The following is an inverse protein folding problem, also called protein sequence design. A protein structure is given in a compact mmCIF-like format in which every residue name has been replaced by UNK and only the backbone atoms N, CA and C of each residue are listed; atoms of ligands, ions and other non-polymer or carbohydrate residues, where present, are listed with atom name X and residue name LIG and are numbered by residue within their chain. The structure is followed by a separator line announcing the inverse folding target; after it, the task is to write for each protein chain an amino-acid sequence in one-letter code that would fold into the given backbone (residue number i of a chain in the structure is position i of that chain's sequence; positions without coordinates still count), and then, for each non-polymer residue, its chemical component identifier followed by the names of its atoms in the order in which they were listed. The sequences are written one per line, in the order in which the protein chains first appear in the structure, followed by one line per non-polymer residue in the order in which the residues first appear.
data_IF_336924104248
#
_entry.id   IF_336924104248
#
_cell.length_a   1.000
_cell.length_b   1.000
_cell.length_c   1.000
_cell.angle_alpha   90.00
_cell.angle_beta   90.00
_cell.angle_gamma   90.00
#
_symmetry.space_group_name_H-M   'P 1'
#
loop_
_entity.id
_entity.type
_entity.pdbx_description
1 polymer ?
#
# COMPACT_ATOMS: atom_id res chain seq x y z
N UNK A 1 -69.05 19.25 12.22
CA UNK A 1 -67.60 19.23 11.42
C UNK A 1 -66.58 19.72 12.26
N UNK A 2 -66.39 19.06 13.37
CA UNK A 2 -65.01 19.92 14.02
C UNK A 2 -64.45 18.31 14.26
N UNK A 3 -64.58 17.04 14.28
CA UNK A 3 -63.69 15.79 14.39
C UNK A 3 -63.14 15.38 13.00
N UNK A 4 -63.83 15.80 12.01
CA UNK A 4 -63.19 15.67 10.51
C UNK A 4 -61.98 17.02 10.14
N UNK A 5 -61.87 18.41 10.85
CA UNK A 5 -61.23 18.85 10.82
C UNK A 5 -60.17 18.62 11.17
N UNK A 6 -60.35 18.00 12.79
CA UNK A 6 -59.52 17.41 13.52
C UNK A 6 -58.37 16.61 13.12
N UNK A 7 -59.15 15.84 12.63
CA UNK A 7 -58.14 14.39 11.83
C UNK A 7 -57.66 15.02 10.86
N UNK A 8 -58.18 16.17 9.76
CA UNK A 8 -57.41 16.23 8.60
C UNK A 8 -55.64 17.06 9.58
N UNK A 9 -56.64 17.97 9.91
CA UNK A 9 -54.99 18.88 10.96
C UNK A 9 -53.42 17.80 11.61
N UNK A 10 -54.54 16.44 12.24
CA UNK A 10 -53.72 15.18 13.16
C UNK A 10 -52.64 15.08 11.71
N UNK A 11 -53.30 14.65 11.06
CA UNK A 11 -53.15 13.87 9.61
C UNK A 11 -51.81 14.97 8.74
N UNK A 12 -52.29 16.38 8.75
CA UNK A 12 -50.99 17.38 7.88
C UNK A 12 -50.18 17.36 8.89
N UNK A 13 -49.88 17.07 10.39
CA UNK A 13 -49.15 17.55 10.92
C UNK A 13 -48.03 15.69 11.05
N UNK A 14 -49.28 14.43 10.74
CA UNK A 14 -48.12 13.38 10.89
C UNK A 14 -47.30 13.56 9.18
N UNK A 15 -47.83 13.90 8.78
CA UNK A 15 -47.49 14.02 7.32
C UNK A 15 -46.02 14.78 7.05
N UNK A 16 -46.34 16.08 7.85
CA UNK A 16 -45.29 17.25 7.76
C UNK A 16 -44.08 16.37 8.69
N UNK A 17 -44.44 15.57 10.08
CA UNK A 17 -43.40 14.91 10.75
C UNK A 17 -42.37 13.66 9.84
N UNK A 18 -43.42 13.09 8.89
CA UNK A 18 -42.97 11.87 7.81
C UNK A 18 -42.02 12.81 6.92
N UNK A 19 -42.33 13.41 6.10
CA UNK A 19 -41.10 14.31 5.28
C UNK A 19 -40.51 15.05 5.98
N UNK A 20 -40.05 15.34 7.41
CA UNK A 20 -39.27 15.67 7.87
C UNK A 20 -38.25 14.67 8.48
N UNK A 21 -38.83 13.18 8.71
CA UNK A 21 -37.80 12.34 9.30
C UNK A 21 -37.19 11.40 7.81
N UNK A 22 -37.91 11.69 6.65
CA UNK A 22 -37.77 11.20 5.41
C UNK A 22 -36.47 12.32 5.08
N UNK A 23 -36.62 13.20 5.36
CA UNK A 23 -35.55 13.88 4.86
C UNK A 23 -34.02 14.34 5.62
N UNK A 24 -34.41 13.78 7.15
CA UNK A 24 -33.27 13.62 7.85
C UNK A 24 -32.14 12.36 7.77
N UNK A 25 -33.10 11.12 6.96
CA UNK A 25 -32.77 9.86 6.72
C UNK A 25 -31.86 10.07 5.56
N UNK A 26 -32.44 10.35 4.60
CA UNK A 26 -31.83 10.75 3.32
C UNK A 26 -30.30 11.41 3.46
N UNK A 27 -30.62 12.67 4.26
CA UNK A 27 -29.39 13.45 4.91
C UNK A 27 -28.41 12.23 5.57
N UNK A 28 -28.35 11.86 6.01
CA UNK A 28 -27.85 10.63 6.80
C UNK A 28 -27.50 9.73 5.99
N UNK A 29 -27.86 8.93 5.26
CA UNK A 29 -27.59 8.00 3.83
C UNK A 29 -26.16 8.60 3.42
N UNK A 30 -26.53 9.99 2.57
CA UNK A 30 -25.64 10.95 2.01
C UNK A 30 -24.54 10.64 2.79
N UNK A 31 -24.27 10.99 3.79
CA UNK A 31 -23.25 11.38 4.80
C UNK A 31 -22.51 9.71 5.20
N UNK A 32 -23.20 8.99 4.89
CA UNK A 32 -22.98 7.52 5.10
C UNK A 32 -21.50 6.78 3.88
N UNK A 33 -22.80 7.03 2.71
CA UNK A 33 -21.85 6.71 1.83
C UNK A 33 -20.53 7.54 1.35
N UNK A 34 -20.77 9.16 1.60
CA UNK A 34 -20.09 9.91 1.54
C UNK A 34 -18.48 9.38 2.18
N UNK A 35 -18.57 9.11 3.62
CA UNK A 35 -17.60 8.57 4.63
C UNK A 35 -17.15 6.79 4.07
N UNK A 36 -18.10 6.41 3.60
CA UNK A 36 -18.06 4.90 3.17
C UNK A 36 -16.98 5.13 1.70
N UNK A 37 -17.06 6.26 0.87
CA UNK A 37 -16.41 6.28 -0.31
C UNK A 37 -14.86 6.54 -0.32
N UNK A 38 -14.70 7.54 0.96
CA UNK A 38 -13.30 7.63 1.87
C UNK A 38 -12.67 6.31 1.60
N UNK A 39 -13.06 5.07 2.33
CA UNK A 39 -12.65 3.88 3.04
C UNK A 39 -12.30 3.15 1.23
N UNK A 40 -13.64 3.43 0.79
CA UNK A 40 -13.49 2.15 -1.06
C UNK A 40 -12.33 3.36 -1.63
N UNK A 41 -11.92 4.18 -1.82
CA UNK A 41 -11.20 4.46 -2.14
C UNK A 41 -10.03 4.44 -2.33
N UNK A 42 -9.62 4.01 -0.99
CA UNK A 42 -8.04 3.31 -0.50
C UNK A 42 -7.32 1.98 -1.87
N UNK A 43 -8.51 2.01 -1.96
CA UNK A 43 -7.89 0.32 -2.94
C UNK A 43 -7.54 0.92 -4.34
N UNK A 44 -8.51 2.11 -4.62
CA UNK A 44 -8.31 2.32 -6.44
C UNK A 44 -7.48 3.32 -6.33
N UNK A 45 -6.91 3.86 -5.08
CA UNK A 45 -5.55 4.89 -5.07
C UNK A 45 -4.31 3.91 -5.53
N UNK A 46 -4.15 2.60 -4.27
CA UNK A 46 -3.35 1.81 -4.14
C UNK A 46 -2.77 0.89 -5.53
N UNK A 47 -3.90 0.79 -6.09
CA UNK A 47 -3.74 0.01 -7.45
C UNK A 47 -2.99 1.15 -8.62
N UNK A 48 -3.71 2.02 -8.55
CA UNK A 48 -3.24 3.19 -9.67
C UNK A 48 -1.42 3.04 -9.31
N UNK A 49 -1.20 3.32 -7.90
CA UNK A 49 0.23 3.94 -7.40
C UNK A 49 0.96 2.24 -8.03
N UNK A 50 0.41 1.11 -7.80
CA UNK A 50 1.37 -0.31 -8.17
C UNK A 50 1.62 0.20 -9.42
N UNK A 51 0.32 0.53 -10.54
CA UNK A 51 1.02 0.87 -11.72
C UNK A 51 2.50 2.06 -12.36
N UNK A 52 1.70 2.76 -11.62
CA UNK A 52 2.73 4.24 -11.38
C UNK A 52 4.45 3.32 -10.87
N UNK A 53 4.63 2.53 -10.16
CA UNK A 53 5.51 2.01 -9.50
C UNK A 53 6.44 1.06 -10.08
N UNK A 54 5.52 1.09 -10.83
CA UNK A 54 6.66 -0.52 -12.07
C UNK A 54 7.09 0.87 -13.22
N UNK A 55 6.90 2.10 -13.34
CA UNK A 55 7.19 2.86 -14.15
C UNK A 55 8.36 3.50 -13.96
N UNK A 56 8.50 3.91 -12.27
CA UNK A 56 9.47 4.25 -11.75
C UNK A 56 10.44 3.73 -11.32
N UNK A 57 10.14 2.19 -11.30
CA UNK A 57 11.41 1.34 -10.51
C UNK A 57 12.02 0.70 -11.99
N UNK A 58 11.21 1.26 -13.27
CA UNK A 58 12.15 0.53 -14.43
C UNK A 58 12.85 1.76 -14.89
N UNK A 59 12.55 2.56 -14.87
CA UNK A 59 13.34 4.25 -14.71
C UNK A 59 14.47 4.22 -13.78
N UNK A 60 14.65 3.61 -12.96
CA UNK A 60 15.41 3.76 -11.38
C UNK A 60 14.95 5.49 -10.95
N UNK A 61 13.84 5.76 -10.92
CA UNK A 61 13.53 6.86 -10.33
C UNK A 61 13.35 6.59 -8.80
N UNK A 62 14.53 6.96 -8.21
CA UNK A 62 14.72 6.94 -6.43
C UNK A 62 13.62 7.73 -5.71
N UNK A 63 13.42 9.19 -6.78
CA UNK A 63 12.60 10.06 -5.27
C UNK A 63 11.36 9.55 -5.95
N UNK A 64 10.56 9.18 -6.93
CA UNK A 64 9.50 8.48 -7.53
C UNK A 64 9.13 7.44 -6.78
N UNK A 65 9.84 6.77 -6.46
CA UNK A 65 10.18 5.50 -5.80
C UNK A 65 9.42 5.80 -4.16
N UNK A 66 10.17 6.28 -3.33
CA UNK A 66 10.47 6.87 -2.25
C UNK A 66 8.93 7.87 -1.96
N UNK A 67 8.73 8.80 -2.89
CA UNK A 67 7.41 9.34 -2.65
C UNK A 67 6.11 8.31 -2.72
N UNK A 68 6.47 7.31 -3.51
CA UNK A 68 5.42 6.26 -3.42
C UNK A 68 4.86 5.25 -2.42
N UNK A 69 6.55 5.22 -1.79
CA UNK A 69 6.36 5.04 -0.35
C UNK A 69 5.18 5.44 1.14
N UNK A 70 5.67 6.78 1.12
CA UNK A 70 5.00 8.01 1.54
C UNK A 70 3.83 7.86 1.42
N UNK A 71 3.13 7.48 0.25
CA UNK A 71 1.99 7.74 -0.57
C UNK A 71 1.18 6.59 0.41
N UNK A 72 1.93 5.33 0.20
CA UNK A 72 1.09 3.96 0.70
C UNK A 72 1.14 4.38 2.45
N UNK A 73 2.20 4.61 2.46
CA UNK A 73 1.97 4.89 4.07
C UNK A 73 1.27 5.86 4.71
N UNK A 74 0.60 6.86 4.14
CA UNK A 74 -0.19 7.82 4.31
C UNK A 74 -1.68 7.47 3.86
N UNK A 75 -1.41 7.08 2.84
CA UNK A 75 -3.20 6.28 2.61
C UNK A 75 -3.68 5.13 3.48
N UNK A 76 -2.48 4.68 4.22
CA UNK A 76 -2.97 3.53 5.27
C UNK A 76 -3.24 3.73 6.63
N UNK A 77 -2.57 4.82 7.30
CA UNK A 77 -2.50 5.21 8.14
C UNK A 77 -3.52 5.22 8.86
N UNK A 78 -3.66 4.37 10.25
CA UNK A 78 -4.90 4.88 11.09
C UNK A 78 -4.88 6.04 11.58
N UNK A 79 -4.42 7.16 11.54
CA UNK A 79 -4.23 8.40 12.44
C UNK A 79 -5.21 8.72 11.57
N UNK A 80 -5.65 9.12 10.03
CA UNK A 80 -5.98 9.48 9.33
C UNK A 80 -7.61 8.61 9.36
N UNK A 81 -7.30 7.26 9.12
CA UNK A 81 -8.64 6.70 8.81
C UNK A 81 -9.27 6.19 9.84
N UNK A 82 -8.56 5.92 11.15
CA UNK A 82 -9.91 5.87 12.33
C UNK A 82 -10.83 6.55 12.51
N UNK A 83 -10.34 8.50 12.26
CA UNK A 83 -11.92 8.61 12.54
C UNK A 83 -12.66 8.90 11.57
N UNK A 84 -12.31 8.59 10.37
CA UNK A 84 -13.42 8.16 8.69
C UNK A 84 -14.30 7.12 9.60
N UNK A 85 -13.84 6.09 9.58
CA UNK A 85 -14.34 4.62 10.30
C UNK A 85 -15.39 5.05 11.50
N UNK A 86 -15.12 5.64 12.63
CA UNK A 86 -15.42 5.91 13.64
C UNK A 86 -16.85 6.95 13.12
N UNK A 87 -16.60 7.47 12.23
CA UNK A 87 -17.87 8.23 11.60
C UNK A 87 -18.96 7.13 10.96
N UNK A 88 -18.19 6.37 10.07
CA UNK A 88 -19.47 5.72 9.72
C UNK A 88 -20.19 4.72 10.49
N UNK A 89 -19.43 4.09 11.23
CA UNK A 89 -19.49 2.97 12.65
C UNK A 89 -20.92 3.75 13.32
N UNK A 90 -20.71 5.08 13.61
CA UNK A 90 -21.93 5.94 13.95
C UNK A 90 -22.87 6.15 13.43
N UNK A 91 -22.89 6.51 12.07
CA UNK A 91 -23.91 7.38 11.08
C UNK A 91 -25.29 5.88 10.63
N UNK A 92 -24.21 5.21 10.47
CA UNK A 92 -24.50 3.62 10.35
C UNK A 92 -25.44 3.04 11.39
N UNK A 93 -25.11 3.08 12.71
CA UNK A 93 -25.91 2.28 13.72
C UNK A 93 -27.46 3.17 13.99
N UNK A 94 -27.03 4.89 14.20
CA UNK A 94 -27.91 5.47 13.59
C UNK A 94 -29.18 5.49 12.51
N UNK A 95 -28.61 4.93 11.38
CA UNK A 95 -29.31 4.64 10.08
C UNK A 95 -29.90 3.74 10.41
N UNK A 96 -29.59 2.31 10.71
CA UNK A 96 -29.98 1.18 10.51
C UNK A 96 -31.31 0.95 11.88
N UNK A 97 -30.92 1.93 13.13
CA UNK A 97 -31.25 2.09 14.26
C UNK A 97 -31.08 0.89 15.24
N UNK A 98 -29.63 0.69 15.16
CA UNK A 98 -29.12 -0.34 16.02
C UNK A 98 -28.71 0.72 17.34
N UNK A 99 -28.13 -0.15 17.93
CA UNK A 99 -27.06 0.36 19.15
C UNK A 99 -26.25 1.20 18.79
N UNK A 100 -26.21 2.31 19.48
CA UNK A 100 -24.98 3.15 18.94
C UNK A 100 -23.17 2.33 19.77
N UNK A 101 -22.47 2.33 19.09
CA UNK A 101 -21.26 1.96 19.44
C UNK A 101 -20.99 2.80 21.02
N UNK A 102 -20.15 1.69 21.78
CA UNK A 102 -19.51 2.64 22.73
C UNK A 102 -18.22 3.32 22.65
N UNK A 103 -18.28 4.54 22.44
CA UNK A 103 -17.25 5.89 22.41
C UNK A 103 -15.70 5.09 22.86
N UNK A 104 -15.40 4.41 23.64
CA UNK A 104 -14.16 3.64 24.52
C UNK A 104 -13.87 2.70 23.58
N UNK A 105 -14.68 1.89 23.08
CA UNK A 105 -14.18 0.95 21.93
C UNK A 105 -14.35 1.10 20.90
N UNK A 106 -14.54 1.94 20.35
CA UNK A 106 -14.04 2.81 19.05
C UNK A 106 -12.99 4.01 19.05
N UNK A 107 -12.54 4.23 20.43
CA UNK A 107 -11.72 5.09 20.21
C UNK A 107 -9.76 5.06 20.29
N UNK A 108 -9.91 3.31 19.82
CA UNK A 108 -8.53 3.14 19.72
C UNK A 108 -8.87 1.51 18.73
N UNK A 109 -7.75 1.31 18.10
CA UNK A 109 -7.30 0.32 17.21
C UNK A 109 -6.99 -0.95 17.94
N UNK A 110 -7.25 -2.62 17.87
CA UNK A 110 -6.60 -3.11 18.75
C UNK A 110 -5.49 -3.90 19.09
N UNK A 111 -4.56 -4.44 20.00
CA UNK A 111 -3.81 -4.99 19.55
C UNK A 111 -3.77 -6.18 18.72
N UNK A 112 -3.20 -6.50 17.51
CA UNK A 112 -2.95 -7.43 16.52
C UNK A 112 -2.10 -8.85 17.58
N UNK A 113 -2.04 -9.91 17.74
CA UNK A 113 -0.93 -11.03 17.42
C UNK A 113 -0.41 -11.16 16.21
N UNK A 114 0.71 -11.51 16.34
CA UNK A 114 2.07 -11.49 15.38
C UNK A 114 1.09 -11.79 13.74
N UNK A 115 0.86 -13.21 13.81
CA UNK A 115 -0.07 -13.45 12.65
C UNK A 115 -1.07 -13.07 12.26
N UNK A 116 -2.05 -12.27 12.88
CA UNK A 116 -2.95 -11.59 12.18
C UNK A 116 -2.52 -10.03 11.51
N UNK A 117 -1.62 -9.66 11.81
CA UNK A 117 -0.90 -8.25 11.34
C UNK A 117 -0.12 -9.28 10.27
N UNK A 118 0.53 -10.24 10.46
CA UNK A 118 1.59 -11.21 8.70
C UNK A 118 1.04 -10.38 7.43
N UNK A 119 1.66 -9.93 7.25
CA UNK A 119 1.87 -9.40 5.32
C UNK A 119 3.09 -9.67 4.82
N UNK A 120 3.22 -9.46 3.69
CA UNK A 120 4.66 -9.64 2.53
C UNK A 120 5.71 -8.90 3.76
N UNK A 121 6.74 -9.34 3.88
CA UNK A 121 8.00 -8.38 4.18
C UNK A 121 9.24 -9.22 3.14
N UNK A 122 10.23 -8.19 3.16
CA UNK A 122 11.55 -8.44 2.33
C UNK A 122 12.09 -7.99 3.01
N UNK A 123 13.18 -8.66 3.84
CA UNK A 123 14.44 -8.44 4.42
C UNK A 123 15.40 -8.39 3.07
N UNK A 124 16.25 -7.29 3.95
CA UNK A 124 17.89 -7.27 3.11
C UNK A 124 18.45 -8.70 3.28
N UNK A 125 18.56 -9.74 4.26
CA UNK A 125 19.03 -10.51 4.44
C UNK A 125 17.82 -11.57 3.43
N UNK A 126 17.05 -11.50 2.82
CA UNK A 126 16.69 -12.20 2.66
C UNK A 126 16.84 -12.03 1.13
N UNK A 127 16.44 -11.07 0.47
CA UNK A 127 17.22 -10.67 -1.01
C UNK A 127 18.45 -10.97 -1.06
N UNK A 128 19.70 -10.74 -0.49
CA UNK A 128 21.08 -10.77 -0.67
C UNK A 128 21.07 -12.79 -0.61
N UNK A 129 20.24 -13.02 0.05
CA UNK A 129 20.34 -14.84 0.00
C UNK A 129 19.68 -15.21 -1.07
N UNK A 130 19.19 -15.06 -1.46
CA UNK A 130 17.92 -15.48 -2.98
C UNK A 130 19.03 -14.85 -4.21
N UNK A 131 19.62 -14.03 -4.14
CA UNK A 131 20.35 -13.37 -5.02
C UNK A 131 21.80 -13.82 -5.27
N UNK A 132 22.43 -14.30 -4.11
CA UNK A 132 23.29 -14.98 -3.68
C UNK A 132 23.37 -16.27 -4.62
N UNK A 133 21.99 -17.32 -3.80
CA UNK A 133 22.13 -18.70 -4.12
C UNK A 133 21.65 -18.77 -6.07
N UNK A 134 20.99 -17.68 -6.56
CA UNK A 134 20.94 -17.60 -7.62
C UNK A 134 21.67 -17.49 -8.72
N UNK A 135 22.66 -16.65 -8.50
CA UNK A 135 24.49 -15.94 -8.75
C UNK A 135 24.72 -17.53 -9.10
N UNK A 136 25.05 -18.50 -7.84
CA UNK A 136 26.11 -19.35 -7.72
C UNK A 136 25.35 -20.29 -8.41
N UNK A 137 24.33 -20.72 -8.63
CA UNK A 137 23.29 -21.85 -9.43
C UNK A 137 23.75 -21.01 -11.65
N UNK A 138 23.81 -20.25 -11.58
CA UNK A 138 24.33 -19.54 -12.93
C UNK A 138 25.08 -19.45 -13.00
N UNK A 139 26.18 -19.03 -12.06
CA UNK A 139 27.59 -19.28 -12.03
C UNK A 139 28.56 -20.67 -12.43
N UNK A 140 27.54 -21.47 -11.83
CA UNK A 140 27.82 -22.97 -11.98
C UNK A 140 27.42 -23.35 -13.62
N UNK A 141 26.40 -22.89 -13.85
CA UNK A 141 25.95 -23.25 -15.31
C UNK A 141 26.94 -22.31 -16.33
N UNK A 142 27.25 -21.30 -16.26
CA UNK A 142 27.82 -21.18 -17.09
C UNK A 142 29.69 -21.62 -17.36
N UNK A 143 30.19 -22.24 -16.28
CA UNK A 143 31.28 -22.95 -16.04
C UNK A 143 31.20 -23.84 -16.70
N UNK A 144 29.84 -24.50 -16.81
CA UNK A 144 29.34 -26.33 -16.95
C UNK A 144 29.34 -26.11 -19.01
N UNK A 145 29.28 -24.53 -19.05
CA UNK A 145 29.03 -24.41 -20.77
C UNK A 145 30.27 -24.25 -21.60
N UNK A 146 31.08 -22.96 -20.76
CA UNK A 146 32.37 -22.59 -20.95
C UNK A 146 33.81 -23.22 -20.01
N UNK A 147 33.58 -24.56 -20.63
CA UNK A 147 34.96 -25.89 -20.22
C UNK A 147 35.85 -25.90 -20.91
N UNK A 148 35.95 -25.49 -21.80
CA UNK A 148 37.34 -26.02 -22.50
C UNK A 148 38.56 -25.21 -22.97
N UNK A 149 39.47 -25.71 -22.94
CA UNK A 149 41.02 -24.66 -23.88
C UNK A 149 40.66 -23.62 -24.70
N UNK A 150 40.49 -22.46 -23.96
CA UNK A 150 40.34 -21.23 -25.24
C UNK A 150 39.00 -20.73 -25.08
N UNK A 151 38.11 -21.08 -24.32
CA UNK A 151 36.90 -20.58 -23.72
C UNK A 151 37.40 -19.62 -22.60
N UNK A 152 38.07 -19.14 -21.56
CA UNK A 152 38.44 -18.25 -20.72
C UNK A 152 38.12 -17.17 -20.48
N UNK A 153 38.29 -16.51 -21.45
CA UNK A 153 37.51 -14.59 -22.19
C UNK A 153 36.26 -14.76 -22.18
N UNK A 154 35.67 -16.37 -22.36
CA UNK A 154 34.15 -15.95 -22.69
C UNK A 154 34.06 -15.80 -21.55
N UNK A 155 34.28 -17.09 -20.84
CA UNK A 155 33.68 -17.21 -19.26
C UNK A 155 34.22 -16.36 -18.14
N UNK A 156 35.04 -15.83 -17.98
CA UNK A 156 35.26 -14.38 -17.72
C UNK A 156 34.33 -13.36 -17.83
N UNK A 157 34.05 -13.13 -19.46
CA UNK A 157 32.99 -12.12 -19.59
C UNK A 157 31.63 -12.69 -18.69
N UNK A 158 31.37 -13.87 -18.96
CA UNK A 158 29.77 -14.35 -18.26
C UNK A 158 29.70 -14.48 -17.19
N UNK A 159 30.97 -14.66 -16.30
CA UNK A 159 31.34 -14.29 -15.13
C UNK A 159 30.82 -12.71 -14.74
N UNK A 160 31.46 -12.26 -14.81
CA UNK A 160 31.21 -10.44 -15.38
C UNK A 160 30.10 -9.87 -14.98
N UNK A 161 29.08 -10.49 -16.52
CA UNK A 161 27.86 -10.03 -16.61
C UNK A 161 26.84 -10.48 -15.52
N UNK A 162 26.72 -11.79 -15.54
CA UNK A 162 26.05 -12.35 -14.70
C UNK A 162 26.50 -11.90 -12.81
N UNK A 163 27.26 -11.11 -12.29
CA UNK A 163 27.34 -10.33 -11.04
C UNK A 163 26.93 -9.18 -11.42
N UNK A 164 26.82 -8.75 -12.71
CA UNK A 164 26.61 -7.08 -12.64
C UNK A 164 24.66 -7.26 -12.76
N UNK A 165 24.00 -8.72 -13.24
CA UNK A 165 23.36 -8.53 -13.73
C UNK A 165 22.18 -8.58 -12.25
N UNK A 166 23.28 -9.59 -11.76
CA UNK A 166 22.34 -10.59 -10.24
C UNK A 166 22.68 -8.72 -9.16
N UNK A 167 23.33 -8.05 -9.50
CA UNK A 167 23.12 -6.75 -8.73
C UNK A 167 22.47 -6.00 -9.14
N UNK A 168 21.64 -5.61 -10.34
CA UNK A 168 20.47 -4.55 -10.93
C UNK A 168 19.43 -5.68 -10.75
N UNK A 169 19.31 -6.68 -10.46
CA UNK A 169 17.90 -7.72 -10.33
C UNK A 169 17.77 -7.50 -8.77
N UNK A 170 18.57 -7.41 -7.87
CA UNK A 170 18.25 -7.11 -6.52
C UNK A 170 17.58 -5.95 -6.82
N UNK A 171 18.34 -4.54 -6.83
CA UNK A 171 17.25 -3.23 -7.14
C UNK A 171 15.49 -3.89 -7.43
N UNK A 172 15.22 -4.45 -8.94
CA UNK A 172 14.10 -4.50 -9.09
C UNK A 172 13.06 -5.19 -8.50
N UNK A 173 14.10 -6.76 -7.87
CA UNK A 173 12.98 -7.06 -6.94
C UNK A 173 13.00 -6.73 -5.63
N UNK A 174 13.81 -5.50 -5.11
CA UNK A 174 13.28 -5.06 -3.83
C UNK A 174 12.20 -3.64 -4.26
N UNK A 175 12.21 -3.25 -5.29
CA UNK A 175 11.27 -2.53 -5.86
C UNK A 175 10.20 -3.10 -6.32
N UNK A 176 10.09 -3.97 -6.98
CA UNK A 176 8.44 -5.07 -7.00
C UNK A 176 7.88 -5.30 -6.01
N UNK A 177 8.75 -5.63 -4.70
CA UNK A 177 8.21 -6.08 -3.01
C UNK A 177 7.57 -5.02 -3.03
N UNK A 178 7.55 -3.24 -3.26
CA UNK A 178 6.57 -2.19 -2.80
C UNK A 178 5.54 -2.79 -3.88
N UNK A 179 5.01 -3.03 -4.92
CA UNK A 179 3.91 -3.06 -5.68
C UNK A 179 3.37 -4.61 -5.33
N UNK A 180 3.91 -5.34 -4.85
CA UNK A 180 3.33 -6.55 -4.13
C UNK A 180 2.87 -5.79 -3.00
N UNK A 181 3.41 -4.85 -2.03
CA UNK A 181 2.41 -4.45 -0.93
C UNK A 181 1.52 -3.76 -1.54
N UNK A 182 1.30 -3.01 -2.64
CA UNK A 182 0.02 -1.96 -2.73
C UNK A 182 -1.19 -3.29 -3.39
N UNK A 183 -0.57 -3.98 -3.78
CA UNK A 183 -1.80 -5.22 -4.23
C UNK A 183 -1.67 -6.13 -3.13
N UNK A 184 -1.26 -5.92 -2.49
CA UNK A 184 -1.64 -7.14 -1.37
C UNK A 184 -2.98 -6.12 -0.49
N UNK A 185 -2.15 -4.40 -0.40
CA UNK A 185 -3.40 -3.77 0.34
C UNK A 185 -4.41 -3.84 0.01
N UNK A 186 -4.05 -3.85 -1.48
CA UNK A 186 -5.88 -3.32 -2.17
C UNK A 186 -6.75 -4.60 -2.85
N UNK A 187 -6.03 -5.29 -2.78
CA UNK A 187 -7.26 -6.44 -2.97
C UNK A 187 -7.33 -7.27 -2.06
N UNK A 188 -6.92 -7.71 -0.66
CA UNK A 188 -6.98 -8.40 0.08
C UNK A 188 -7.76 -7.77 1.20
N UNK A 189 -6.71 -6.59 2.01
CA UNK A 189 -6.78 -5.52 2.89
C UNK A 189 -8.21 -4.88 3.12
N UNK A 190 -8.09 -4.39 1.91
CA UNK A 190 -8.89 -3.23 1.77
C UNK A 190 -10.59 -3.59 1.87
N UNK A 191 -10.90 -5.04 0.82
CA UNK A 191 -12.25 -5.21 0.85
C UNK A 191 -12.60 -5.96 2.10
N UNK A 192 -11.78 -6.11 3.17
CA UNK A 192 -12.27 -7.06 4.22
C UNK A 192 -13.01 -5.60 4.93
N UNK A 193 -11.52 -4.52 5.21
CA UNK A 193 -11.81 -3.27 5.88
C UNK A 193 -13.46 -2.70 5.03
N UNK A 194 -13.96 -2.63 4.18
CA UNK A 194 -15.12 -2.11 3.63
C UNK A 194 -16.22 -3.27 3.78
N UNK A 195 -16.09 -4.34 3.75
CA UNK A 195 -16.87 -5.15 4.18
C UNK A 195 -17.69 -5.44 4.99
N UNK A 196 -16.60 -5.32 6.14
CA UNK A 196 -16.80 -5.17 7.91
C UNK A 196 -17.12 -3.95 8.08
N UNK A 197 -16.90 -2.68 7.78
CA UNK A 197 -17.59 -1.01 7.83
C UNK A 197 -19.22 -1.40 7.42
N UNK A 198 -19.14 -2.23 6.40
CA UNK A 198 -20.42 -1.65 5.58
C UNK A 198 -21.37 -3.02 6.03
N UNK A 199 -20.62 -3.84 6.75
CA UNK A 199 -21.63 -5.06 7.66
C UNK A 199 -21.88 -3.83 9.13
N UNK A 200 -21.60 -3.15 9.47
CA UNK A 200 -21.29 -2.71 10.68
C UNK A 200 -20.66 -3.58 11.99
N UNK A 201 -19.61 -4.36 11.23
CA UNK A 201 -19.16 -5.03 12.37
C UNK A 201 -17.82 -4.63 13.04
N UNK A 202 -18.24 -3.93 14.29
CA UNK A 202 -16.80 -2.89 14.67
C UNK A 202 -16.49 -3.55 14.98
N UNK A 203 -16.04 -4.34 15.65
CA UNK A 203 -14.59 -5.09 15.87
C UNK A 203 -14.01 -5.83 14.84
N UNK A 204 -14.51 -6.45 13.73
CA UNK A 204 -14.18 -6.66 12.57
C UNK A 204 -13.40 -5.71 11.71
N UNK A 205 -14.06 -4.49 12.04
CA UNK A 205 -13.43 -3.31 11.03
C UNK A 205 -12.18 -2.29 11.44
N UNK A 206 -12.43 -2.49 12.68
CA UNK A 206 -10.80 -1.56 13.61
C UNK A 206 -10.38 -2.87 13.44
N UNK A 207 -10.21 -4.15 13.51
CA UNK A 207 -9.25 -5.36 13.42
C UNK A 207 -9.02 -5.33 11.88
N UNK A 208 -9.53 -5.05 10.59
CA UNK A 208 -9.23 -4.96 9.30
C UNK A 208 -8.38 -3.43 9.28
N UNK A 209 -8.55 -2.56 10.09
CA UNK A 209 -8.05 -1.28 9.47
C UNK A 209 -6.82 -1.22 10.38
N UNK A 210 -6.69 -1.73 11.76
CA UNK A 210 -4.99 -2.16 12.23
C UNK A 210 -4.38 -3.46 11.12
N UNK A 211 -4.86 -3.97 10.74
CA UNK A 211 -4.16 -4.84 9.82
C UNK A 211 -3.42 -3.97 8.75
N UNK A 212 -4.56 -3.55 7.75
CA UNK A 212 -3.97 -2.43 6.67
C UNK A 212 -3.11 -1.33 7.34
N UNK A 213 -3.13 -0.76 8.74
CA UNK A 213 -2.30 0.31 9.05
C UNK A 213 -0.91 -0.55 9.16
N UNK A 214 -0.58 -2.00 9.82
CA UNK A 214 0.64 -2.58 10.05
C UNK A 214 0.87 -2.75 8.59
N UNK A 215 0.37 -3.14 7.88
CA UNK A 215 0.87 -3.55 6.44
C UNK A 215 1.49 -2.20 5.99
N UNK A 216 0.73 -1.46 5.76
CA UNK A 216 0.94 0.38 5.29
C UNK A 216 2.71 0.68 5.68
N UNK A 217 2.84 0.50 7.37
CA UNK A 217 3.99 0.66 8.44
C UNK A 217 5.37 0.21 6.92
N UNK A 218 5.07 -1.26 6.23
CA UNK A 218 6.06 -1.92 5.67
C UNK A 218 6.60 -1.20 4.42
N UNK A 219 5.87 -0.14 3.94
CA UNK A 219 6.46 0.66 3.03
C UNK A 219 7.73 1.34 2.79
N UNK A 220 7.93 2.07 4.71
CA UNK A 220 9.12 2.66 4.25
C UNK A 220 10.37 1.63 4.37
N UNK A 221 10.26 0.54 5.38
CA UNK A 221 11.48 -0.70 5.23
C UNK A 221 11.31 -1.02 4.16
N UNK A 222 10.47 -1.46 2.87
CA UNK A 222 10.32 -1.87 1.55
C UNK A 222 11.27 -1.06 1.25
N UNK A 223 11.29 0.05 1.36
CA UNK A 223 11.87 0.97 0.49
C UNK A 223 13.23 1.40 0.89
N UNK A 224 13.41 1.10 1.84
CA UNK A 224 15.07 1.32 2.32
C UNK A 224 15.55 0.13 1.48
N UNK A 225 15.40 -1.02 1.38
CA UNK A 225 15.52 -2.25 0.77
C UNK A 225 15.90 -1.91 -0.36
N UNK A 226 15.39 -1.16 -1.31
CA UNK A 226 15.19 -0.59 -2.47
C UNK A 226 16.26 0.25 -2.87
N UNK A 227 16.31 1.33 -1.82
CA UNK A 227 17.18 2.64 -1.60
C UNK A 227 18.84 1.76 -1.66
N UNK A 228 19.11 0.75 -1.28
CA UNK A 228 20.30 0.21 -0.72
C UNK A 228 20.42 -0.69 -1.88
N UNK A 229 19.75 -1.45 -2.08
CA UNK A 229 20.06 -2.57 -3.98
C UNK A 229 20.51 -1.34 -4.71
N UNK A 230 19.68 -0.30 -4.96
CA UNK A 230 19.95 0.85 -5.93
C UNK A 230 21.61 1.84 -5.86
N UNK A 231 21.43 1.61 -4.60
CA UNK A 231 22.87 2.37 -4.44
C UNK A 231 24.33 1.13 -4.26
N UNK A 232 24.18 -0.27 -4.24
CA UNK A 232 25.53 -1.48 -4.27
C UNK A 232 25.38 -1.05 -5.82
N UNK A 233 23.91 -0.39 -6.80
CA UNK A 233 23.95 -1.48 -8.30
C UNK A 233 24.81 0.06 -8.56
N UNK A 234 24.85 1.53 -7.95
CA UNK A 234 25.05 2.88 -8.79
C UNK A 234 26.93 2.18 -8.44
N UNK A 235 27.33 1.57 -7.28
CA UNK A 235 28.83 1.84 -7.28
C UNK A 235 29.26 0.62 -8.06
N UNK A 236 28.78 -0.05 -8.62
CA UNK A 236 29.21 -1.56 -9.22
C UNK A 236 28.93 -1.10 -11.00
N UNK A 237 28.10 -0.53 -11.27
CA UNK A 237 27.89 -0.13 -12.63
C UNK A 237 26.79 1.11 -12.35
N UNK A 238 27.28 2.71 -12.56
CA UNK A 238 26.77 3.51 -12.39
C UNK A 238 25.73 3.57 -13.69
N UNK A 239 26.40 3.08 -15.02
CA UNK A 239 25.37 3.39 -16.49
C UNK A 239 24.46 2.58 -16.32
N UNK A 240 24.29 1.64 -15.70
CA UNK A 240 22.97 1.13 -15.48
C UNK A 240 22.01 1.74 -14.66
N UNK A 241 21.79 2.48 -14.26
CA UNK A 241 20.72 3.43 -13.80
C UNK A 241 20.14 4.30 -14.75
N UNK A 242 20.88 4.44 -16.36
CA UNK A 242 20.07 5.20 -16.90
C UNK A 242 21.11 6.70 -17.01
N UNK A 243 19.86 7.50 -16.99
CA UNK A 243 20.15 8.98 -16.74
C UNK A 243 20.23 9.54 -15.81
N UNK A 244 19.84 8.66 -14.24
CA UNK A 244 20.11 8.85 -13.00
C UNK A 244 21.38 8.49 -12.78
N UNK A 245 21.90 7.66 -13.22
CA UNK A 245 23.48 7.12 -12.95
C UNK A 245 24.35 8.31 -14.05
N UNK A 246 24.20 8.69 -14.72
CA UNK A 246 24.63 9.90 -15.86
C UNK A 246 24.80 11.10 -14.99
N UNK A 247 23.91 11.43 -14.27
CA UNK A 247 23.15 13.13 -14.02
C UNK A 247 24.43 12.46 -12.30
N UNK A 248 24.23 11.63 -11.89
CA UNK A 248 24.91 11.22 -10.28
C UNK A 248 26.28 11.67 -11.17
N UNK A 249 27.31 10.82 -11.88
CA UNK A 249 28.59 10.63 -12.01
C UNK A 249 28.97 12.14 -12.34
N UNK A 250 28.29 12.75 -13.46
CA UNK A 250 28.27 14.08 -13.42
C UNK A 250 28.58 15.46 -12.72
N UNK A 251 27.76 15.07 -11.47
CA UNK A 251 27.84 15.67 -10.05
C UNK A 251 28.81 15.94 -9.41
N UNK A 252 29.50 14.13 -9.31
CA UNK A 252 30.12 13.71 -8.65
C UNK A 252 31.67 14.36 -9.21
N UNK A 253 31.88 13.96 -10.45
CA UNK A 253 32.35 14.41 -11.54
C UNK A 253 33.02 16.13 -10.96
N UNK A 254 31.65 17.09 -10.96
CA UNK A 254 32.04 18.47 -10.80
C UNK A 254 32.70 18.91 -9.40
N UNK A 255 31.94 18.11 -8.02
CA UNK A 255 32.58 18.31 -6.90
C UNK A 255 34.09 17.86 -6.93
N UNK A 256 34.66 16.66 -7.89
CA UNK A 256 35.95 16.23 -7.65
C UNK A 256 36.70 17.37 -8.28
N UNK A 257 36.14 18.59 -9.05
CA UNK A 257 37.25 19.39 -9.95
C UNK A 257 37.33 20.87 -8.93
N UNK A 258 36.63 20.88 -7.43
CA UNK A 258 37.03 22.07 -6.70
C UNK A 258 38.25 21.38 -5.57
#
# INVERSE_FOLDING_TARGET
MSELSELVVKLERQVREAEEAHRIANSMWDACEEQLDEIRHISSALSELSWELDGYIAECDYSAVERAAYEIRGATDADRLLPVLRQVLLLRALRDGDTAPDPAEIESLPELPAEEAAHPILTREELLRDSQQELEEREASLRQIWCDEGDEADLDEGLHEARTEAIQDRATRAGRHLIKLCEYIAEELCPELVTSTENGDIQEALKALAVVDAAGKEAEPAYKVYEVALSEQYERSPSSLGSVGEHLMLFESWLGTQ
#
